data_IF_724128759621
#
_entry.id   IF_724128759621
#
_cell.length_a   1.000
_cell.length_b   1.000
_cell.length_c   1.000
_cell.angle_alpha   90.00
_cell.angle_beta   90.00
_cell.angle_gamma   90.00
#
_symmetry.space_group_name_H-M   'P 1'
#
loop_
_entity.id
_entity.type
_entity.pdbx_description
1 polymer ?
#
# COMPACT_ATOMS: atom_id res chain seq x y z
N UNK A 1 44.06 -34.06 50.47
CA UNK A 1 42.72 -34.54 50.22
C UNK A 1 41.81 -32.75 50.28
N UNK A 2 42.12 -31.90 49.73
CA UNK A 2 41.24 -30.38 50.01
C UNK A 2 40.40 -30.25 48.01
N UNK A 3 40.64 -31.27 47.17
CA UNK A 3 40.55 -30.86 46.14
C UNK A 3 38.84 -31.24 45.53
N UNK A 4 38.29 -31.73 46.58
CA UNK A 4 37.32 -32.68 45.67
C UNK A 4 36.16 -31.83 46.43
N UNK A 5 36.24 -30.77 47.60
CA UNK A 5 35.10 -29.81 48.22
C UNK A 5 34.40 -29.12 47.34
N UNK A 6 35.59 -28.28 46.47
CA UNK A 6 35.23 -27.24 45.62
C UNK A 6 34.56 -27.45 44.54
N UNK A 7 35.12 -28.89 43.66
CA UNK A 7 34.42 -29.46 42.79
C UNK A 7 32.60 -29.68 42.69
N UNK A 8 32.40 -29.74 44.19
CA UNK A 8 30.44 -30.22 44.57
C UNK A 8 30.27 -28.96 44.60
N UNK A 9 31.17 -28.26 44.85
CA UNK A 9 30.33 -26.65 45.48
C UNK A 9 30.37 -25.85 43.83
N UNK A 10 30.81 -25.94 42.92
CA UNK A 10 31.14 -25.29 41.58
C UNK A 10 29.83 -25.97 40.49
N UNK A 11 29.55 -27.60 40.58
CA UNK A 11 28.58 -28.21 40.13
C UNK A 11 27.23 -28.11 40.64
N UNK A 12 27.05 -27.54 42.18
CA UNK A 12 26.04 -26.94 42.48
C UNK A 12 25.53 -25.45 42.00
N UNK A 13 26.50 -24.31 41.92
CA UNK A 13 26.28 -23.26 41.23
C UNK A 13 25.88 -23.24 39.75
N UNK A 14 26.73 -24.26 38.88
CA UNK A 14 26.22 -24.28 37.20
C UNK A 14 24.28 -24.89 37.54
N UNK A 15 24.08 -25.35 38.13
CA UNK A 15 22.67 -26.35 37.92
C UNK A 15 21.40 -25.30 38.67
N UNK A 16 21.76 -23.64 39.52
CA UNK A 16 21.21 -22.92 39.97
C UNK A 16 20.90 -21.83 38.46
N UNK A 17 22.04 -21.76 37.32
CA UNK A 17 21.79 -21.23 36.35
C UNK A 17 21.31 -21.19 35.12
N UNK A 18 20.20 -22.15 34.64
CA UNK A 18 19.43 -22.82 33.69
C UNK A 18 17.95 -23.11 34.29
N UNK A 19 17.29 -22.57 35.53
CA UNK A 19 16.21 -22.49 35.26
C UNK A 19 15.66 -20.71 35.49
N UNK A 20 16.01 -20.60 34.26
CA UNK A 20 14.59 -19.62 33.89
C UNK A 20 13.95 -20.30 33.25
N UNK A 21 12.73 -20.87 34.24
CA UNK A 21 11.64 -21.03 33.65
C UNK A 21 11.00 -19.82 33.03
N UNK A 22 10.20 -19.85 31.96
CA UNK A 22 9.89 -19.09 30.49
C UNK A 22 8.17 -18.88 32.10
N UNK A 23 9.24 -17.85 32.86
CA UNK A 23 8.30 -17.59 34.19
C UNK A 23 7.72 -16.65 33.05
N UNK A 24 6.29 -16.56 32.71
CA UNK A 24 5.76 -15.66 33.06
C UNK A 24 6.20 -13.97 33.03
N UNK A 25 6.31 -13.32 31.24
CA UNK A 25 5.38 -12.96 31.10
C UNK A 25 3.94 -13.10 31.24
N UNK A 26 3.33 -12.88 32.05
CA UNK A 26 1.77 -12.22 31.71
C UNK A 26 1.21 -12.39 30.35
N UNK A 27 1.02 -13.75 29.95
CA UNK A 27 0.33 -13.37 28.64
C UNK A 27 -0.32 -12.06 29.09
N UNK A 28 0.25 -11.22 28.12
CA UNK A 28 -0.38 -9.57 28.06
C UNK A 28 -2.31 -9.85 28.07
N UNK A 29 -2.73 -10.17 29.04
CA UNK A 29 -4.12 -10.69 28.35
C UNK A 29 -5.48 -9.20 27.89
N UNK A 30 -4.84 -9.72 26.51
CA UNK A 30 -5.60 -8.38 25.80
C UNK A 30 -7.26 -7.84 25.73
N UNK A 31 -7.58 -8.92 26.65
CA UNK A 31 -8.95 -9.07 26.90
C UNK A 31 -9.07 -7.92 27.80
N UNK A 32 -8.11 -8.28 29.06
CA UNK A 32 -7.98 -6.65 29.77
C UNK A 32 -7.96 -5.54 29.49
N UNK A 33 -7.19 -5.32 28.57
CA UNK A 33 -6.04 -4.23 27.62
C UNK A 33 -7.54 -3.71 27.41
N UNK A 34 -8.10 -4.12 26.45
CA UNK A 34 -9.43 -3.79 25.91
C UNK A 34 -10.44 -4.29 26.92
N UNK A 35 -11.16 -3.10 27.30
CA UNK A 35 -12.19 -3.29 27.74
C UNK A 35 -13.32 -3.58 27.31
N UNK A 36 -13.76 -3.90 25.84
CA UNK A 36 -14.59 -4.08 25.12
C UNK A 36 -14.89 -5.45 24.98
N UNK A 37 -15.48 -6.41 25.76
CA UNK A 37 -15.59 -7.76 25.59
C UNK A 37 -16.55 -7.77 24.45
N UNK A 38 -15.92 -8.43 23.60
CA UNK A 38 -16.98 -8.61 21.84
C UNK A 38 -15.73 -8.56 21.03
N UNK A 39 -14.73 -7.38 21.15
CA UNK A 39 -13.96 -7.08 20.18
C UNK A 39 -12.77 -7.96 19.98
N UNK A 40 -12.82 -8.99 18.68
CA UNK A 40 -12.00 -9.87 17.76
C UNK A 40 -10.72 -9.16 18.47
N UNK A 41 -9.49 -9.94 17.63
CA UNK A 41 -8.66 -9.57 18.13
C UNK A 41 -8.31 -8.68 16.59
N UNK A 42 -6.96 -7.83 16.93
CA UNK A 42 -7.01 -8.10 15.23
C UNK A 42 -6.46 -8.56 14.34
N UNK A 43 -7.17 -9.20 13.44
CA UNK A 43 -6.86 -9.89 12.74
C UNK A 43 -6.48 -9.53 11.43
N UNK A 44 -5.39 -9.35 11.07
CA UNK A 44 -4.15 -8.21 10.70
C UNK A 44 -3.83 -9.89 9.48
N UNK A 45 -4.92 -9.79 8.47
CA UNK A 45 -5.28 -11.07 7.85
C UNK A 45 -4.83 -10.02 5.81
N UNK A 46 -3.59 -10.01 5.75
CA UNK A 46 -3.39 -9.69 4.05
C UNK A 46 -3.73 -11.14 3.52
N UNK A 47 -3.77 -12.02 3.63
CA UNK A 47 -4.31 -13.57 3.15
C UNK A 47 -5.49 -13.76 2.96
N UNK A 48 -6.53 -13.30 3.38
CA UNK A 48 -7.95 -12.91 3.14
C UNK A 48 -8.58 -12.16 1.76
N UNK A 49 -7.32 -11.62 2.04
CA UNK A 49 -7.68 -10.36 0.68
C UNK A 49 -7.22 -10.32 -0.52
N UNK A 50 -8.67 -10.58 -1.11
CA UNK A 50 -8.00 -11.33 -2.79
C UNK A 50 -7.94 -9.58 -3.49
N UNK A 51 -6.71 -9.75 -3.94
CA UNK A 51 -6.58 -8.69 -5.32
C UNK A 51 -7.24 -9.01 -6.17
N UNK A 52 -8.05 -8.54 -7.04
CA UNK A 52 -8.47 -8.68 -8.32
C UNK A 52 -8.31 -7.34 -9.33
N UNK A 53 -7.90 -8.46 -10.61
CA UNK A 53 -7.28 -7.97 -11.56
C UNK A 53 -8.27 -7.14 -12.44
N UNK A 54 -8.46 -6.02 -12.66
CA UNK A 54 -8.76 -5.41 -13.72
C UNK A 54 -8.30 -5.60 -14.92
N UNK A 55 -9.06 -4.86 -16.18
CA UNK A 55 -8.67 -4.74 -17.68
C UNK A 55 -8.19 -3.07 -17.96
N UNK A 56 -6.97 -3.40 -17.73
CA UNK A 56 -5.85 -1.86 -18.00
C UNK A 56 -6.23 -0.91 -19.15
N UNK A 57 -6.75 -2.01 -20.34
CA UNK A 57 -7.39 -1.71 -21.70
C UNK A 57 -8.57 -1.47 -21.78
N UNK A 58 -9.64 -1.42 -20.55
CA UNK A 58 -10.98 -1.12 -20.53
C UNK A 58 -11.07 0.11 -20.93
N UNK A 59 -12.33 0.85 -21.11
CA UNK A 59 -12.68 2.21 -21.87
C UNK A 59 -12.85 2.43 -20.08
N UNK A 60 -11.66 3.71 -19.42
CA UNK A 60 -11.73 3.82 -18.47
C UNK A 60 -12.58 4.95 -17.58
N UNK A 61 -13.14 5.81 -19.25
CA UNK A 61 -13.79 7.15 -18.62
C UNK A 61 -15.24 7.16 -17.85
N UNK A 62 -15.60 5.56 -17.69
CA UNK A 62 -17.25 5.78 -16.66
C UNK A 62 -17.33 4.14 -16.22
N UNK A 63 -15.89 3.61 -16.01
CA UNK A 63 -16.20 2.65 -15.57
C UNK A 63 -15.62 2.77 -13.68
N UNK A 64 -16.76 2.47 -13.11
CA UNK A 64 -15.95 1.93 -11.32
C UNK A 64 -16.77 0.75 -11.55
N UNK A 65 -15.41 -0.24 -10.75
CA UNK A 65 -16.15 -1.36 -10.19
C UNK A 65 -16.98 -1.55 -9.37
N UNK A 66 -17.69 -2.32 -9.21
CA UNK A 66 -19.34 -1.92 -8.11
C UNK A 66 -18.54 -2.54 -6.81
N UNK A 67 -19.24 -2.14 -5.81
CA UNK A 67 -18.78 -2.78 -4.77
C UNK A 67 -20.10 -3.60 -4.70
N UNK A 68 -19.38 -3.85 -3.38
CA UNK A 68 -20.29 -4.96 -2.59
C UNK A 68 -21.44 -4.58 -1.56
N UNK A 69 -22.71 -4.97 -1.35
CA UNK A 69 -23.47 -3.95 -0.20
C UNK A 69 -23.25 -5.11 0.93
N UNK A 70 -22.79 -4.51 2.06
CA UNK A 70 -22.17 -5.05 3.00
C UNK A 70 -23.49 -4.92 3.91
N UNK A 71 -24.08 -5.53 4.64
CA UNK A 71 -24.94 -5.11 5.51
C UNK A 71 -24.87 -5.20 7.05
N UNK A 72 -23.47 -6.36 7.44
CA UNK A 72 -23.24 -6.63 9.03
C UNK A 72 -21.55 -6.26 9.03
N UNK A 73 -21.75 -6.16 10.36
CA UNK A 73 -20.11 -5.14 10.95
C UNK A 73 -19.51 -4.27 9.77
N UNK A 74 -20.50 -3.49 9.36
CA UNK A 74 -20.20 -2.61 8.36
C UNK A 74 -18.63 -1.80 9.00
N UNK A 75 -17.59 -1.45 8.05
CA UNK A 75 -16.61 -0.53 9.05
C UNK A 75 -16.82 0.59 7.84
N UNK A 76 -16.10 1.23 8.64
CA UNK A 76 -15.27 2.71 8.14
C UNK A 76 -13.81 2.91 7.89
N UNK A 77 -13.22 3.11 6.30
CA UNK A 77 -11.80 2.73 6.52
C UNK A 77 -11.19 4.41 6.11
N UNK A 78 -10.55 4.46 6.74
CA UNK A 78 -9.37 5.59 5.79
C UNK A 78 -8.77 5.59 4.99
N UNK A 79 -8.94 6.02 3.78
CA UNK A 79 -8.21 5.11 2.60
C UNK A 79 -6.99 6.25 2.18
N UNK A 80 -6.12 5.88 2.24
CA UNK A 80 -5.09 6.87 1.55
C UNK A 80 -4.47 6.55 0.36
N UNK A 81 -4.53 7.47 -0.98
CA UNK A 81 -3.78 7.35 -2.15
C UNK A 81 -2.12 8.32 -1.95
N UNK A 82 -1.51 7.71 -2.10
CA UNK A 82 0.26 8.78 -2.35
C UNK A 82 0.38 8.15 -3.21
N UNK A 83 1.07 9.50 -4.24
CA UNK A 83 1.41 8.93 -5.58
C UNK A 83 2.61 10.05 -5.97
N UNK A 84 3.60 9.53 -6.90
CA UNK A 84 4.16 11.06 -6.99
C UNK A 84 5.26 10.47 -8.64
N UNK A 85 6.26 11.39 -9.31
CA UNK A 85 6.83 10.60 -10.59
C UNK A 85 8.30 11.66 -10.38
N UNK A 86 9.10 11.09 -10.87
CA UNK A 86 10.38 11.73 -10.89
C UNK A 86 10.89 11.48 -12.41
N UNK A 87 11.10 12.57 -13.32
CA UNK A 87 11.48 12.88 -14.55
C UNK A 87 12.79 13.33 -13.98
N UNK A 88 13.40 12.77 -15.45
CA UNK A 88 15.14 12.81 -15.46
C UNK A 88 15.43 13.51 -16.78
N UNK A 89 15.60 15.16 -16.17
CA UNK A 89 16.34 15.99 -17.20
C UNK A 89 17.60 15.75 -17.62
N UNK A 90 17.74 14.93 -18.43
CA UNK A 90 18.89 14.19 -19.42
C UNK A 90 20.00 15.96 -20.11
N UNK A 91 20.56 16.17 -19.51
CA UNK A 91 21.48 17.45 -20.17
C UNK A 91 21.92 16.65 -21.54
N UNK A 92 21.88 15.87 -22.03
CA UNK A 92 22.45 15.05 -23.23
C UNK A 92 21.42 15.64 -24.31
N UNK A 93 22.09 16.59 -25.16
CA UNK A 93 21.83 17.00 -26.55
C UNK A 93 20.86 16.39 -27.52
N UNK A 94 21.30 14.76 -27.61
CA UNK A 94 20.06 13.88 -28.21
C UNK A 94 18.87 13.67 -27.42
N UNK A 95 18.62 13.99 -26.03
CA UNK A 95 18.00 13.42 -25.36
C UNK A 95 16.67 15.44 -25.23
N UNK A 96 17.38 16.55 -25.71
CA UNK A 96 17.26 17.23 -26.23
C UNK A 96 16.16 17.88 -26.98
N UNK A 97 16.41 17.19 -27.93
CA UNK A 97 15.97 17.45 -29.56
C UNK A 97 14.43 16.93 -29.77
N UNK A 98 13.88 16.46 -28.93
CA UNK A 98 12.86 16.07 -28.23
C UNK A 98 12.47 15.87 -26.57
N UNK A 99 11.79 16.77 -26.30
CA UNK A 99 11.34 17.40 -25.03
C UNK A 99 10.30 16.30 -24.51
N UNK A 100 10.64 15.13 -23.97
CA UNK A 100 9.62 14.03 -23.97
C UNK A 100 9.20 14.03 -22.48
N UNK A 101 8.34 14.91 -22.52
CA UNK A 101 7.87 14.93 -20.92
C UNK A 101 6.87 14.20 -20.17
N UNK A 102 7.67 13.19 -19.44
CA UNK A 102 6.52 12.08 -18.47
C UNK A 102 4.72 12.23 -18.86
N UNK A 103 4.56 11.29 -19.47
CA UNK A 103 2.80 11.32 -19.35
C UNK A 103 2.67 9.51 -18.62
N UNK A 104 2.13 10.34 -16.91
CA UNK A 104 1.97 9.05 -16.62
C UNK A 104 0.35 9.38 -15.83
N UNK A 105 -0.59 8.76 -16.17
CA UNK A 105 -2.30 8.96 -15.33
C UNK A 105 -2.29 7.81 -14.59
N UNK A 106 -2.60 8.51 -13.27
CA UNK A 106 -3.02 7.64 -12.19
C UNK A 106 -4.68 8.01 -12.11
N UNK A 107 -5.18 6.48 -12.07
CA UNK A 107 -6.77 7.12 -11.68
C UNK A 107 -7.41 6.04 -10.14
N UNK A 108 -8.10 6.37 -9.68
CA UNK A 108 -8.61 6.08 -8.69
C UNK A 108 -10.37 5.96 -8.54
N UNK A 109 -10.96 5.65 -7.40
CA UNK A 109 -12.17 5.66 -7.08
C UNK A 109 -12.19 6.46 -5.81
N UNK A 110 -13.08 7.55 -5.55
CA UNK A 110 -13.39 8.31 -4.47
C UNK A 110 -14.57 8.27 -4.19
N UNK A 111 -15.08 9.37 -2.64
CA UNK A 111 -15.88 8.50 -2.00
C UNK A 111 -17.14 8.71 -2.18
N UNK A 112 -17.23 9.39 -3.32
CA UNK A 112 -18.78 9.92 -4.16
C UNK A 112 -18.72 8.13 -5.65
N UNK A 113 -17.69 7.48 -5.14
CA UNK A 113 -17.68 6.25 -6.23
C UNK A 113 -17.50 6.72 -7.98
N UNK A 114 -16.61 7.67 -7.35
CA UNK A 114 -16.78 8.82 -9.28
C UNK A 114 -15.08 8.37 -9.39
N UNK A 115 -14.72 8.33 -10.51
CA UNK A 115 -13.68 8.00 -11.12
C UNK A 115 -12.59 8.90 -10.74
N UNK A 116 -11.45 9.59 -10.50
CA UNK A 116 -10.62 10.84 -10.77
C UNK A 116 -9.45 10.45 -11.11
N UNK A 117 -8.66 11.02 -11.83
CA UNK A 117 -7.72 11.20 -12.62
C UNK A 117 -6.60 11.93 -12.43
N UNK A 118 -5.67 11.94 -11.87
CA UNK A 118 -4.19 12.55 -11.44
C UNK A 118 -3.12 12.27 -12.68
N UNK A 119 -2.59 12.73 -13.30
CA UNK A 119 -1.91 13.06 -14.11
C UNK A 119 -0.31 13.87 -14.12
N UNK A 120 0.45 13.82 -14.91
CA UNK A 120 2.27 14.40 -15.33
C UNK A 120 1.40 15.68 -16.06
N UNK A 121 0.65 15.25 -17.20
CA UNK A 121 0.55 15.98 -17.81
C UNK A 121 -0.75 16.90 -18.07
N UNK A 122 -1.10 18.08 -18.75
CA UNK A 122 -2.45 18.26 -18.78
C UNK A 122 -3.18 18.05 -19.71
N UNK A 123 -2.59 17.30 -20.91
CA UNK A 123 -3.14 16.54 -22.11
C UNK A 123 -3.58 15.23 -21.95
N UNK A 124 -3.78 14.77 -20.52
CA UNK A 124 -4.86 13.64 -20.31
C UNK A 124 -6.02 14.27 -19.97
N UNK A 125 -7.31 13.54 -20.70
CA UNK A 125 -8.24 14.34 -20.75
C UNK A 125 -9.17 13.68 -19.17
N UNK A 126 -9.76 14.61 -18.49
CA UNK A 126 -10.28 14.38 -17.12
C UNK A 126 -9.79 14.57 -16.06
N UNK A 127 -8.29 15.13 -16.10
CA UNK A 127 -7.29 15.80 -14.94
C UNK A 127 -7.89 16.36 -14.22
N UNK A 128 -8.15 15.39 -12.94
CA UNK A 128 -8.83 16.57 -11.56
C UNK A 128 -7.38 17.09 -10.96
N UNK A 129 -6.14 16.38 -11.36
CA UNK A 129 -4.64 17.09 -10.25
C UNK A 129 -3.85 16.58 -11.49
N UNK A 130 -2.68 17.60 -11.44
CA UNK A 130 -1.63 18.00 -11.84
C UNK A 130 -0.46 17.33 -11.21
N UNK A 131 0.45 16.31 -11.37
CA UNK A 131 1.70 16.25 -10.07
C UNK A 131 2.63 16.77 -10.80
N UNK A 132 3.15 17.57 -9.67
CA UNK A 132 4.71 18.14 -9.75
C UNK A 132 6.01 17.51 -9.46
N UNK A 133 6.85 17.19 -10.50
CA UNK A 133 7.83 16.44 -10.66
C UNK A 133 8.44 16.56 -9.44
N UNK A 134 9.12 15.14 -8.99
CA UNK A 134 9.86 15.18 -7.51
C UNK A 134 8.97 15.54 -6.01
N UNK A 135 7.59 15.90 -6.46
CA UNK A 135 6.65 16.18 -5.42
C UNK A 135 5.36 14.97 -4.89
N UNK A 136 5.24 14.21 -3.66
CA UNK A 136 4.50 13.78 -3.87
C UNK A 136 3.17 14.65 -3.67
N UNK A 137 2.47 13.46 -3.61
CA UNK A 137 0.60 14.19 -3.55
C UNK A 137 0.00 12.97 -2.74
N UNK A 138 -0.85 13.37 -1.90
CA UNK A 138 -1.48 12.65 -1.06
C UNK A 138 -3.08 13.09 -1.01
N UNK A 139 -3.54 12.28 -1.15
CA UNK A 139 -5.38 11.93 -1.13
C UNK A 139 -5.81 10.92 -0.19
N UNK A 140 -6.44 11.78 0.90
CA UNK A 140 -7.23 10.32 1.73
C UNK A 140 -8.42 10.94 1.57
N UNK A 141 -9.33 9.94 1.57
CA UNK A 141 -11.13 10.00 2.03
C UNK A 141 -11.45 8.46 2.92
N UNK A 142 -12.91 8.30 2.97
CA UNK A 142 -13.36 7.58 4.28
C UNK A 142 -14.43 6.92 2.93
N UNK A 143 -14.36 5.47 3.33
CA UNK A 143 -15.13 4.83 2.48
C UNK A 143 -15.90 3.42 3.55
N UNK A 144 -16.61 3.27 3.19
CA UNK A 144 -17.58 1.83 3.83
C UNK A 144 -16.88 0.44 3.12
N UNK A 145 -16.94 -0.67 4.13
CA UNK A 145 -17.30 -2.11 3.67
C UNK A 145 -18.17 -1.85 2.17
N UNK A 146 -17.26 -3.22 1.68
CA UNK A 146 -18.24 -3.52 0.30
C UNK A 146 -17.47 -2.03 -0.66
N UNK A 147 -16.77 -0.80 -0.46
CA UNK A 147 -16.21 0.02 -1.42
C UNK A 147 -15.47 -0.80 -2.01
N UNK A 148 -15.17 -0.46 -3.21
CA UNK A 148 -14.16 -1.08 -4.40
C UNK A 148 -12.57 -0.24 -4.16
N UNK A 149 -12.01 0.03 -3.86
CA UNK A 149 -10.38 0.30 -3.48
C UNK A 149 -9.53 -0.13 -4.85
N UNK A 150 -9.97 1.10 -6.07
CA UNK A 150 -9.43 0.61 -7.26
C UNK A 150 -8.01 1.79 -7.90
N UNK A 151 -7.20 0.98 -7.91
CA UNK A 151 -5.79 1.60 -8.78
C UNK A 151 -5.33 1.80 -10.10
N UNK A 152 -5.26 2.54 -11.04
CA UNK A 152 -4.99 1.88 -12.18
C UNK A 152 -4.03 3.31 -12.59
N UNK A 153 -2.68 2.42 -13.14
CA UNK A 153 -1.63 3.31 -13.45
C UNK A 153 -1.09 3.23 -14.76
N UNK A 154 -1.02 4.05 -15.87
CA UNK A 154 -0.92 3.70 -17.28
C UNK A 154 0.58 4.83 -17.39
N UNK A 155 1.15 5.02 -18.65
CA UNK A 155 1.92 5.99 -19.25
C UNK A 155 3.21 5.77 -19.75
N UNK A 156 3.46 6.74 -19.95
CA UNK A 156 5.58 6.93 -21.04
C UNK A 156 6.35 8.05 -20.28
N UNK A 157 7.15 7.18 -20.33
CA UNK A 157 8.04 8.87 -19.91
C UNK A 157 9.71 8.85 -20.45
N UNK A 158 10.46 9.63 -20.81
CA UNK A 158 12.12 9.52 -21.10
C UNK A 158 12.46 8.39 -19.87
N UNK A 159 13.95 7.37 -20.22
CA UNK A 159 14.63 6.71 -19.56
C UNK A 159 14.64 8.18 -18.37
N UNK A 160 15.18 7.18 -17.04
CA UNK A 160 15.11 7.28 -15.60
C UNK A 160 14.40 8.31 -15.10
N UNK A 161 13.01 8.48 -15.87
CA UNK A 161 11.98 8.73 -15.46
C UNK A 161 11.06 7.46 -14.44
N UNK A 162 10.42 7.84 -13.65
CA UNK A 162 9.66 6.84 -13.05
C UNK A 162 7.92 7.37 -12.12
N UNK A 163 7.64 6.29 -11.90
CA UNK A 163 6.36 6.65 -11.23
C UNK A 163 5.62 5.91 -10.50
N UNK A 164 5.35 6.66 -9.04
CA UNK A 164 4.89 5.61 -8.29
C UNK A 164 3.70 5.80 -8.14
N UNK A 165 2.92 4.82 -7.27
CA UNK A 165 1.26 5.07 -6.87
C UNK A 165 1.06 3.93 -5.63
N UNK A 166 0.68 4.89 -4.72
CA UNK A 166 0.12 3.61 -3.57
C UNK A 166 -1.24 4.04 -3.33
N UNK A 167 -2.41 2.59 -3.07
CA UNK A 167 -3.34 3.33 -2.39
C UNK A 167 -3.47 2.12 -1.04
N UNK A 168 -3.83 2.23 -0.03
CA UNK A 168 -3.79 1.71 1.18
C UNK A 168 -5.50 1.90 1.68
N UNK A 169 -5.84 1.22 2.54
CA UNK A 169 -7.20 1.77 3.80
C UNK A 169 -6.98 0.70 4.83
N UNK A 170 -7.54 1.75 5.91
CA UNK A 170 -7.07 1.14 7.36
C UNK A 170 -8.22 1.57 7.97
N UNK A 171 -8.88 0.86 8.76
CA UNK A 171 -10.13 0.76 9.46
C UNK A 171 -10.31 1.70 10.36
N UNK A 172 -11.04 2.74 10.84
CA UNK A 172 -11.34 3.73 11.58
C UNK A 172 -10.74 3.41 13.41
N UNK A 173 -11.29 1.95 13.62
CA UNK A 173 -10.85 1.59 14.51
C UNK A 173 -9.42 0.53 14.91
N UNK A 174 -8.66 1.05 13.10
CA UNK A 174 -7.41 0.15 13.70
C UNK A 174 -7.11 -1.31 13.63
N UNK A 175 -8.30 -1.63 13.41
CA UNK A 175 -8.26 -3.49 13.42
C UNK A 175 -8.01 -4.15 12.26
N UNK A 176 -8.49 -3.78 11.10
CA UNK A 176 -8.25 -3.74 9.71
C UNK A 176 -7.29 -2.67 8.97
N UNK A 177 -6.40 -3.71 8.43
CA UNK A 177 -5.50 -3.10 7.40
C UNK A 177 -5.56 -4.04 5.95
N UNK A 178 -6.14 -3.11 4.80
CA UNK A 178 -6.13 -3.94 3.93
C UNK A 178 -5.06 -3.39 3.22
N UNK A 179 -4.65 -4.62 2.63
CA UNK A 179 -3.40 -5.08 1.63
C UNK A 179 -3.20 -3.44 0.20
N UNK A 180 -2.16 -2.98 0.06
CA UNK A 180 -2.04 -1.88 -0.82
C UNK A 180 -1.81 -2.58 -1.63
N UNK A 181 -2.24 -1.66 -2.61
CA UNK A 181 -2.64 -2.21 -3.93
C UNK A 181 -1.17 -0.48 -4.55
N UNK A 182 -0.20 -1.41 -4.90
CA UNK A 182 0.97 -0.67 -5.02
C UNK A 182 1.80 -1.04 -6.20
N UNK A 183 2.39 0.43 -7.19
CA UNK A 183 3.20 0.25 -8.37
C UNK A 183 4.33 0.99 -8.16
N UNK A 184 5.22 0.62 -8.82
CA UNK A 184 6.35 1.57 -9.02
C UNK A 184 6.82 1.02 -10.40
N UNK A 185 7.14 1.63 -11.52
CA UNK A 185 7.52 1.50 -12.60
C UNK A 185 8.86 2.95 -12.65
N UNK A 186 9.49 2.19 -13.48
CA UNK A 186 10.88 3.15 -14.00
C UNK A 186 11.43 2.42 -14.96
N UNK A 187 11.34 3.69 -15.74
CA UNK A 187 11.89 3.43 -17.54
C UNK A 187 13.01 3.35 -18.02
N UNK A 188 13.89 2.18 -18.02
CA UNK A 188 15.30 1.95 -18.18
C UNK A 188 15.94 1.88 -19.38
N UNK A 189 14.61 1.74 -20.42
CA UNK A 189 15.12 1.84 -22.04
C UNK A 189 15.47 3.48 -22.44
N UNK A 190 16.39 3.32 -23.28
CA UNK A 190 16.82 4.54 -24.56
C UNK A 190 15.45 5.21 -24.97
N UNK A 191 15.30 6.29 -24.81
CA UNK A 191 14.46 7.13 -25.67
C UNK A 191 13.18 7.41 -24.63
N UNK A 192 11.95 7.34 -25.55
CA UNK A 192 10.70 6.99 -24.47
C UNK A 192 10.14 5.68 -24.64
N UNK A 193 9.75 4.91 -23.41
CA UNK A 193 9.33 3.90 -23.66
C UNK A 193 7.65 3.75 -22.62
N UNK A 194 7.08 3.11 -22.84
CA UNK A 194 5.68 3.18 -22.36
C UNK A 194 6.05 1.86 -21.37
N UNK A 195 5.07 2.19 -20.11
CA UNK A 195 4.79 0.92 -18.99
C UNK A 195 4.34 -0.31 -19.61
N UNK A 196 5.45 -1.30 -19.21
CA UNK A 196 5.21 -2.67 -20.16
C UNK A 196 3.94 -2.83 -19.84
N UNK A 197 3.42 -3.04 -18.52
CA UNK A 197 1.97 -3.79 -18.47
C UNK A 197 1.18 -2.58 -17.73
N UNK A 198 0.35 -2.33 -17.90
CA UNK A 198 -0.20 -1.11 -17.57
C UNK A 198 -1.01 -1.63 -15.88
N UNK A 199 -1.17 -1.17 -15.11
CA UNK A 199 -1.33 -1.52 -13.67
C UNK A 199 -2.75 -1.53 -13.55
N UNK A 200 -3.87 -2.26 -13.10
CA UNK A 200 -5.19 -2.72 -13.16
C UNK A 200 -5.97 -3.14 -12.01
N UNK A 201 -5.99 -2.64 -11.31
CA UNK A 201 -6.18 -3.62 -9.72
C UNK A 201 -7.18 -2.83 -8.79
N UNK A 202 -8.32 -3.71 -7.75
CA UNK A 202 -9.17 -3.23 -6.89
C UNK A 202 -8.95 -4.52 -5.65
N UNK A 203 -9.19 -4.34 -4.50
CA UNK A 203 -9.93 -4.57 -3.46
C UNK A 203 -11.23 -4.06 -2.85
N UNK A 204 -11.96 -5.39 -2.95
CA UNK A 204 -13.32 -4.97 -1.89
C UNK A 204 -13.13 -4.41 -0.53
N UNK A 205 -13.13 -3.63 0.10
CA UNK A 205 -13.03 -3.39 1.54
C UNK A 205 -13.80 -4.54 2.92
N UNK A 206 -13.19 -5.06 3.22
CA UNK A 206 -14.14 -6.46 3.91
C UNK A 206 -15.07 -5.73 5.00
#
# INVERSE_FOLDING_TARGET
MIRSKYAVLFLALLAVGCSRSSEDYPEEDYNKLFPFSGIEKPKISYEDQVIQLGDPYASVSDFVYPGVEITQNVRTYKVTLTCSFKEHTSTDEACTAGKVDSRYVIRYVDTDKKLRTIATDKRAQGTDFLLTNNKEHTVTFTAQSGFPMYLWVNGVGPQNSSVHATISAVSEDGFTIVKPLAVHEYQNQEGIDKIKAPFCAYIILP
#
